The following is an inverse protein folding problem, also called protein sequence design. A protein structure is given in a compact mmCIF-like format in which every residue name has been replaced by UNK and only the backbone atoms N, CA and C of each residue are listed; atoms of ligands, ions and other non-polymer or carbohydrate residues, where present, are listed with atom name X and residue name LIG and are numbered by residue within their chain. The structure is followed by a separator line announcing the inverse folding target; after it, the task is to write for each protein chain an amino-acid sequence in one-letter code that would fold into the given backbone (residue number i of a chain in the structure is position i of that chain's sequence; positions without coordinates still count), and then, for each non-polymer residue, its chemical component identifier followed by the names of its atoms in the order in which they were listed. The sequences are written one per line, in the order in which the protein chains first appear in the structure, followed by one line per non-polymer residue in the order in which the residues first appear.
data_IF_648770481915
#
_entry.id   IF_648770481915
#
_cell.length_a   1.000
_cell.length_b   1.000
_cell.length_c   1.000
_cell.angle_alpha   90.00
_cell.angle_beta   90.00
_cell.angle_gamma   90.00
#
_symmetry.space_group_name_H-M   'P 1'
#
loop_
_entity.id
_entity.type
_entity.pdbx_description
1 polymer ?
#
# COMPACT_ATOMS: atom_id res chain seq x y z
N UNK A 1 -35.57 22.03 3.45
CA UNK A 1 -35.95 20.84 3.98
C UNK A 1 -34.53 19.98 3.83
N UNK A 2 -34.94 18.75 4.39
CA UNK A 2 -33.66 18.41 4.31
C UNK A 2 -33.83 16.87 3.52
N UNK A 3 -33.23 17.39 1.85
CA UNK A 3 -32.89 15.97 0.61
C UNK A 3 -32.33 15.26 1.38
N UNK A 4 -32.15 13.75 1.49
CA UNK A 4 -31.12 12.73 2.19
C UNK A 4 -31.19 11.50 0.96
N UNK A 5 -29.83 11.48 0.26
CA UNK A 5 -29.68 10.63 -1.06
C UNK A 5 -28.97 9.64 -0.40
N UNK A 6 -29.25 8.04 0.11
CA UNK A 6 -28.65 7.27 0.28
C UNK A 6 -28.06 6.12 -0.81
N UNK A 7 -27.13 6.75 -1.33
CA UNK A 7 -26.62 5.24 -2.32
C UNK A 7 -25.36 4.16 -1.88
N UNK A 8 -26.07 3.41 -2.10
CA UNK A 8 -25.35 1.81 -2.06
C UNK A 8 -24.35 1.94 -3.45
N UNK A 9 -23.05 1.71 -3.02
CA UNK A 9 -21.86 2.21 -4.15
C UNK A 9 -21.39 0.30 -4.64
N UNK A 10 -21.91 -0.07 -5.74
CA UNK A 10 -21.30 -1.54 -6.27
C UNK A 10 -20.31 -0.84 -7.41
N UNK A 11 -19.14 -2.25 -7.37
CA UNK A 11 -18.13 -1.73 -7.86
C UNK A 11 -18.44 -2.00 -9.39
N UNK A 12 -19.03 -3.18 -10.05
CA UNK A 12 -19.28 -3.92 -11.18
C UNK A 12 -20.81 -3.69 -11.99
N UNK A 13 -21.55 -3.76 -11.10
CA UNK A 13 -22.96 -3.64 -11.46
C UNK A 13 -23.41 -2.27 -10.94
N UNK A 14 -25.09 -1.68 -11.27
CA UNK A 14 -25.39 -0.64 -10.80
C UNK A 14 -25.67 -0.71 -9.59
N UNK A 15 -24.71 1.05 -9.35
CA UNK A 15 -25.50 1.01 -7.48
C UNK A 15 -27.12 1.58 -7.55
N UNK A 16 -26.99 1.46 -6.02
CA UNK A 16 -28.72 1.75 -5.68
C UNK A 16 -28.87 3.03 -5.22
N UNK A 17 -29.10 3.73 -5.30
CA UNK A 17 -29.96 4.64 -4.92
C UNK A 17 -31.02 4.88 -4.09
N UNK A 18 -31.51 5.30 -3.12
CA UNK A 18 -33.00 6.49 -2.56
C UNK A 18 -32.49 7.34 -1.75
N UNK A 19 -33.73 7.89 -2.23
CA UNK A 19 -33.94 9.36 -1.89
C UNK A 19 -34.86 9.44 -0.40
N UNK A 20 -34.88 10.30 0.05
CA UNK A 20 -35.95 10.46 1.15
C UNK A 20 -35.63 11.78 1.43
N UNK A 21 -36.93 12.85 1.89
CA UNK A 21 -37.28 13.83 2.72
C UNK A 21 -37.61 13.63 4.30
N UNK A 22 -36.87 14.50 5.17
CA UNK A 22 -36.94 14.36 6.77
C UNK A 22 -37.19 13.02 6.83
N UNK A 23 -36.11 11.75 6.50
CA UNK A 23 -36.77 10.72 6.76
C UNK A 23 -38.15 9.84 6.34
N UNK A 24 -38.34 10.36 5.57
CA UNK A 24 -39.84 9.83 4.38
C UNK A 24 -39.35 9.59 2.79
N UNK A 25 -39.41 8.39 2.79
CA UNK A 25 -38.94 7.97 1.44
C UNK A 25 -39.62 8.71 0.16
N UNK A 26 -38.80 9.27 -0.76
CA UNK A 26 -39.86 10.09 -1.91
C UNK A 26 -39.80 8.82 -2.75
N UNK A 27 -38.19 8.49 -3.01
CA UNK A 27 -37.84 6.85 -3.66
C UNK A 27 -37.06 6.12 -3.73
N UNK A 28 -37.38 4.72 -4.17
CA UNK A 28 -36.32 4.00 -3.57
C UNK A 28 -35.77 3.60 -4.64
N UNK A 29 -34.83 2.48 -4.68
CA UNK A 29 -34.05 1.62 -5.36
C UNK A 29 -33.80 1.89 -6.72
N UNK A 30 -33.64 3.31 -6.92
CA UNK A 30 -33.19 4.03 -8.91
C UNK A 30 -31.68 2.82 -8.74
N UNK A 31 -31.46 2.70 -10.16
CA UNK A 31 -30.41 1.41 -10.21
C UNK A 31 -29.85 2.79 -11.42
N UNK A 32 -28.44 2.84 -10.98
CA UNK A 32 -27.57 3.52 -12.24
C UNK A 32 -25.68 3.60 -12.31
N UNK A 33 -25.34 3.02 -13.08
CA UNK A 33 -24.11 3.34 -13.32
C UNK A 33 -23.54 4.80 -13.22
N UNK A 34 -21.72 4.81 -12.87
CA UNK A 34 -21.38 6.15 -12.38
C UNK A 34 -21.00 6.36 -14.06
N UNK A 35 -22.03 6.92 -14.92
CA UNK A 35 -21.97 7.73 -16.57
C UNK A 35 -22.23 8.41 -16.32
N UNK A 36 -22.23 9.64 -16.80
CA UNK A 36 -22.49 11.28 -16.95
C UNK A 36 -24.02 11.12 -16.68
N UNK A 37 -24.58 10.92 -18.12
CA UNK A 37 -26.15 10.82 -17.95
C UNK A 37 -27.01 10.45 -17.40
N UNK A 38 -26.58 8.76 -16.32
CA UNK A 38 -27.24 8.32 -15.81
C UNK A 38 -27.44 9.06 -14.02
N UNK A 39 -25.90 9.60 -13.70
CA UNK A 39 -25.46 10.94 -13.12
C UNK A 39 -26.40 11.86 -13.03
N UNK A 40 -26.71 12.47 -13.94
CA UNK A 40 -27.58 14.05 -14.31
C UNK A 40 -28.82 13.33 -14.52
N UNK A 41 -29.59 12.14 -14.55
CA UNK A 41 -30.91 11.55 -14.29
C UNK A 41 -30.99 11.40 -13.20
N UNK A 42 -30.42 11.21 -11.86
CA UNK A 42 -30.48 10.73 -10.53
C UNK A 42 -30.43 11.78 -9.60
N UNK A 43 -29.66 13.04 -10.55
CA UNK A 43 -30.01 14.18 -10.07
C UNK A 43 -31.03 14.80 -10.38
N UNK A 44 -31.55 14.36 -11.35
CA UNK A 44 -32.13 15.57 -12.05
C UNK A 44 -34.00 15.00 -11.10
N UNK A 45 -33.90 13.59 -10.88
CA UNK A 45 -34.58 13.02 -10.33
C UNK A 45 -34.89 13.03 -8.33
N UNK A 46 -33.90 13.99 -8.45
CA UNK A 46 -34.08 14.61 -6.99
C UNK A 46 -34.76 15.26 -6.71
N UNK A 47 -35.04 16.36 -7.43
CA UNK A 47 -35.71 17.50 -7.86
C UNK A 47 -35.78 18.83 -6.69
N UNK A 48 -34.18 19.12 -6.45
CA UNK A 48 -33.50 20.12 -5.81
C UNK A 48 -33.27 21.38 -6.12
N UNK A 49 -33.90 22.27 -5.64
CA UNK A 49 -34.06 23.66 -6.07
C UNK A 49 -32.89 24.33 -5.48
N UNK A 50 -32.28 24.13 -4.32
CA UNK A 50 -30.49 24.46 -3.84
C UNK A 50 -30.25 23.33 -3.33
N UNK A 51 -29.21 23.01 -4.85
CA UNK A 51 -27.75 21.99 -4.15
C UNK A 51 -27.51 21.79 -2.68
N UNK A 52 -27.45 22.88 -1.73
CA UNK A 52 -27.03 22.64 -0.44
C UNK A 52 -27.96 22.14 0.54
N UNK A 53 -28.74 22.18 0.39
CA UNK A 53 -30.50 20.38 0.55
C UNK A 53 -30.19 19.16 0.27
N UNK A 54 -28.91 19.30 -0.37
CA UNK A 54 -29.07 17.68 -0.93
C UNK A 54 -27.81 17.30 -0.21
N UNK A 55 -27.93 16.19 0.96
CA UNK A 55 -27.28 15.67 1.61
C UNK A 55 -27.17 14.00 0.57
N UNK A 56 -25.72 13.87 0.55
CA UNK A 56 -25.66 12.58 -0.49
C UNK A 56 -24.86 11.82 0.67
N UNK A 57 -25.91 10.40 1.07
CA UNK A 57 -24.76 9.67 2.09
C UNK A 57 -24.20 8.14 1.03
N UNK A 58 -22.74 7.59 1.36
CA UNK A 58 -22.23 6.87 0.99
C UNK A 58 -21.35 6.30 2.03
N UNK A 59 -21.32 4.89 1.50
CA UNK A 59 -20.90 3.84 2.05
C UNK A 59 -18.90 3.94 1.31
N UNK A 60 -17.82 3.49 1.64
CA UNK A 60 -16.73 4.04 0.72
C UNK A 60 -16.32 2.36 0.33
N UNK A 61 -17.36 2.60 -1.15
CA UNK A 61 -16.94 1.05 -1.52
C UNK A 61 -15.40 1.22 -2.51
N UNK A 62 -14.08 0.45 -2.47
CA UNK A 62 -12.77 0.92 -2.83
C UNK A 62 -12.74 2.13 -2.95
N UNK A 63 -12.78 2.55 -4.57
CA UNK A 63 -12.33 3.53 -5.02
C UNK A 63 -13.90 4.00 -6.05
N UNK A 64 -14.83 3.63 -5.69
CA UNK A 64 -15.89 3.45 -7.09
C UNK A 64 -16.85 4.99 -6.33
N UNK A 65 -16.90 4.96 -5.27
CA UNK A 65 -17.54 5.86 -4.16
C UNK A 65 -16.79 6.98 -4.17
N UNK A 66 -15.18 7.64 -4.72
CA UNK A 66 -14.70 9.01 -4.78
C UNK A 66 -15.12 9.95 -5.85
N UNK A 67 -15.65 8.95 -6.87
CA UNK A 67 -16.68 9.65 -8.61
C UNK A 67 -17.66 10.36 -8.06
N UNK A 68 -18.33 9.28 -7.31
CA UNK A 68 -19.91 10.20 -6.88
C UNK A 68 -20.03 10.85 -6.24
N UNK A 69 -18.84 10.76 -5.16
CA UNK A 69 -19.07 11.94 -4.09
C UNK A 69 -18.09 13.29 -4.68
N UNK A 70 -17.36 13.24 -5.81
CA UNK A 70 -16.50 14.54 -6.29
C UNK A 70 -18.14 15.05 -7.11
N UNK A 71 -18.75 14.12 -8.01
CA UNK A 71 -19.41 14.43 -8.75
C UNK A 71 -20.56 15.57 -8.33
N UNK A 72 -21.03 14.77 -7.57
CA UNK A 72 -22.45 15.21 -6.28
C UNK A 72 -21.76 16.73 -5.40
N UNK A 73 -20.75 16.42 -5.10
CA UNK A 73 -20.07 17.78 -4.18
C UNK A 73 -19.82 19.06 -5.06
N UNK A 74 -19.44 18.60 -6.34
CA UNK A 74 -18.73 19.47 -8.04
C UNK A 74 -20.40 20.33 -8.16
N UNK A 75 -21.33 19.80 -7.23
CA UNK A 75 -22.90 20.44 -8.00
C UNK A 75 -23.14 21.35 -6.86
N UNK A 76 -22.42 21.30 -5.73
CA UNK A 76 -22.69 21.92 -4.45
C UNK A 76 -24.13 21.22 -2.92
N UNK A 77 -23.72 19.96 -3.45
CA UNK A 77 -24.61 18.85 -2.53
C UNK A 77 -23.79 18.56 -1.23
N UNK A 78 -23.72 18.32 -0.66
CA UNK A 78 -23.11 17.71 0.60
C UNK A 78 -23.45 16.75 0.55
N UNK A 79 -21.71 16.29 1.14
CA UNK A 79 -21.61 14.75 0.70
C UNK A 79 -20.94 14.15 2.22
N UNK A 80 -21.49 13.26 2.66
CA UNK A 80 -21.55 12.32 4.21
C UNK A 80 -20.95 11.45 3.78
N UNK A 81 -19.92 10.92 4.54
CA UNK A 81 -18.67 9.27 4.15
C UNK A 81 -19.64 7.91 5.75
N UNK A 82 -20.29 7.22 5.35
CA UNK A 82 -20.51 6.63 6.48
C UNK A 82 -18.90 5.33 6.61
N UNK A 83 -18.55 5.32 8.04
CA UNK A 83 -17.39 4.05 8.28
C UNK A 83 -18.61 3.03 7.73
N UNK A 84 -17.45 1.73 7.16
CA UNK A 84 -17.81 0.53 6.75
C UNK A 84 -17.83 -0.63 8.31
N UNK A 85 -17.80 -0.27 9.36
CA UNK A 85 -18.18 -0.80 10.78
C UNK A 85 -19.25 -0.09 11.19
N UNK A 86 -19.30 1.38 10.92
CA UNK A 86 -21.03 1.63 11.21
C UNK A 86 -22.30 1.05 10.72
N UNK A 87 -22.03 1.09 9.32
CA UNK A 87 -23.17 0.88 8.42
C UNK A 87 -23.12 -1.15 8.60
N UNK A 88 -22.16 -1.80 8.85
CA UNK A 88 -22.01 -3.19 9.33
C UNK A 88 -22.94 -3.18 10.37
N UNK A 89 -22.48 -2.53 11.39
CA UNK A 89 -23.39 -2.60 12.64
C UNK A 89 -24.91 -2.50 12.79
N UNK A 90 -25.25 -1.19 11.68
CA UNK A 90 -26.47 -0.71 11.69
C UNK A 90 -27.31 -1.79 10.81
N UNK A 91 -26.48 -2.60 9.48
CA UNK A 91 -26.94 -3.71 8.97
C UNK A 91 -27.23 -5.03 9.88
N UNK A 92 -26.91 -5.48 10.78
CA UNK A 92 -27.08 -6.35 11.72
C UNK A 92 -28.16 -6.07 12.44
N UNK A 93 -28.27 -4.91 13.04
CA UNK A 93 -29.70 -4.36 13.81
C UNK A 93 -30.69 -4.34 12.78
N UNK A 94 -30.80 -3.67 11.61
CA UNK A 94 -31.67 -3.13 10.81
C UNK A 94 -32.32 -4.61 9.88
N UNK A 95 -31.35 -5.01 9.34
CA UNK A 95 -31.68 -6.28 8.66
C UNK A 95 -30.68 -7.84 8.94
N UNK A 96 -31.51 -8.44 9.72
CA UNK A 96 -31.31 -9.68 10.43
C UNK A 96 -30.91 -10.96 9.61
N UNK A 97 -31.65 -11.05 8.35
CA UNK A 97 -32.11 -12.45 7.62
C UNK A 97 -31.52 -11.93 6.06
N UNK A 98 -31.39 -11.40 5.20
CA UNK A 98 -30.70 -10.61 3.94
C UNK A 98 -30.05 -9.63 3.88
N UNK A 99 -28.99 -9.62 3.05
CA UNK A 99 -28.21 -8.77 2.21
C UNK A 99 -28.93 -8.17 0.89
N UNK A 100 -29.44 -6.73 1.08
CA UNK A 100 -30.27 -6.24 -0.04
C UNK A 100 -29.54 -5.21 -0.26
N UNK A 101 -29.09 -4.53 -1.53
CA UNK A 101 -28.33 -3.61 -1.80
C UNK A 101 -30.14 -2.23 -1.91
N UNK A 102 -31.26 -2.67 -2.11
CA UNK A 102 -31.83 -1.61 -1.89
C UNK A 102 -32.36 -1.41 -0.42
N UNK A 103 -32.02 -2.25 0.27
CA UNK A 103 -32.51 -2.09 2.02
C UNK A 103 -31.16 -1.29 2.37
N UNK A 104 -30.31 -1.48 1.96
CA UNK A 104 -28.88 -1.05 2.56
C UNK A 104 -28.65 1.20 1.63
N UNK A 105 -29.56 0.91 1.13
CA UNK A 105 -29.73 2.42 -0.13
C UNK A 105 -30.77 3.00 0.80
N UNK A 106 -31.59 2.34 1.41
CA UNK A 106 -32.83 3.08 2.34
C UNK A 106 -31.63 3.63 3.85
N UNK A 107 -31.38 2.72 4.06
CA UNK A 107 -31.03 2.58 5.47
C UNK A 107 -30.06 3.82 5.38
N UNK A 108 -28.83 3.87 4.21
CA UNK A 108 -27.85 5.07 4.11
C UNK A 108 -28.81 6.49 4.06
N UNK A 109 -30.09 6.02 3.12
CA UNK A 109 -30.74 7.81 3.06
C UNK A 109 -31.51 7.63 4.01
N UNK A 110 -31.62 7.51 5.71
CA UNK A 110 -32.10 7.74 6.93
C UNK A 110 -30.82 8.02 7.92
N UNK A 111 -29.61 7.57 7.31
CA UNK A 111 -28.73 7.40 8.49
C UNK A 111 -28.45 8.92 9.44
N UNK A 112 -28.28 10.20 8.74
CA UNK A 112 -27.91 11.42 8.84
C UNK A 112 -29.04 11.96 10.02
N UNK A 113 -30.37 10.81 9.91
CA UNK A 113 -31.18 11.67 11.28
C UNK A 113 -31.17 10.76 12.34
N UNK A 114 -30.43 10.00 12.38
CA UNK A 114 -30.62 8.46 13.32
C UNK A 114 -29.15 8.84 13.98
N UNK A 115 -28.08 9.59 13.53
CA UNK A 115 -26.69 9.97 14.00
C UNK A 115 -25.75 11.08 13.18
N UNK A 116 -26.66 12.20 13.41
CA UNK A 116 -26.36 13.20 13.30
C UNK A 116 -24.65 14.18 13.46
N UNK A 117 -24.46 13.53 14.61
CA UNK A 117 -22.89 14.07 15.02
C UNK A 117 -21.55 13.15 14.90
N UNK A 118 -22.52 11.66 14.34
CA UNK A 118 -21.53 10.63 14.18
C UNK A 118 -20.73 10.63 12.69
N UNK A 119 -21.32 10.99 11.83
CA UNK A 119 -21.16 10.83 10.10
C UNK A 119 -20.13 12.18 9.92
N UNK A 120 -19.34 12.04 9.06
CA UNK A 120 -18.80 12.86 9.01
C UNK A 120 -18.14 13.52 7.30
N UNK A 121 -18.72 14.78 6.97
CA UNK A 121 -18.57 15.29 5.64
C UNK A 121 -17.33 15.64 4.71
N UNK A 122 -17.61 15.12 3.56
CA UNK A 122 -16.25 14.80 2.50
C UNK A 122 -15.94 15.63 2.19
N UNK A 123 -14.58 16.38 2.54
CA UNK A 123 -14.21 17.69 2.17
C UNK A 123 -13.37 17.57 1.16
N UNK A 124 -13.39 16.72 -0.11
CA UNK A 124 -12.86 16.59 -1.16
C UNK A 124 -11.80 15.86 -1.25
N UNK A 125 -10.95 15.14 -2.46
CA UNK A 125 -9.92 14.91 -2.06
C UNK A 125 -8.65 15.59 -1.94
N UNK A 126 -8.76 16.84 -1.81
CA UNK A 126 -7.78 17.95 -1.04
C UNK A 126 -6.28 17.30 -1.79
N UNK A 127 -4.93 18.33 -1.22
CA UNK A 127 -4.08 18.32 -1.75
C UNK A 127 -2.92 16.87 -1.31
N UNK A 128 -3.47 16.55 -0.12
CA UNK A 128 -2.93 15.61 0.15
C UNK A 128 -3.16 14.30 -0.31
N UNK A 129 -3.82 13.64 -1.34
CA UNK A 129 -4.35 12.46 -1.72
C UNK A 129 -3.14 12.11 -2.77
N UNK A 130 -2.92 12.39 -3.77
CA UNK A 130 -1.97 11.70 -4.17
C UNK A 130 -0.45 11.32 -3.57
N UNK A 131 0.19 11.92 -2.60
CA UNK A 131 0.62 11.62 -1.53
C UNK A 131 0.44 10.20 -0.51
N UNK A 132 -0.73 10.29 -0.59
CA UNK A 132 -1.90 9.15 0.52
C UNK A 132 -1.82 7.89 -0.42
N UNK A 133 -2.28 8.46 -2.10
CA UNK A 133 -2.23 6.99 -3.17
C UNK A 133 -1.04 6.56 -3.65
N UNK A 134 0.11 7.22 -2.96
CA UNK A 134 1.78 6.64 -3.28
C UNK A 134 2.24 6.32 -2.06
N UNK A 135 1.92 6.54 -0.96
CA UNK A 135 2.51 5.54 0.14
C UNK A 135 1.39 4.40 0.09
N UNK A 136 0.44 4.23 0.28
CA UNK A 136 -0.40 2.99 -0.02
C UNK A 136 -0.26 1.82 -1.29
N UNK A 137 0.57 2.45 -2.65
CA UNK A 137 1.19 1.92 -3.57
C UNK A 137 2.42 1.54 -3.08
N UNK A 138 3.49 2.12 -2.21
CA UNK A 138 4.92 1.42 -2.08
C UNK A 138 4.15 0.55 -0.52
N UNK A 139 3.81 0.63 0.05
CA UNK A 139 2.87 -0.33 0.97
C UNK A 139 2.77 -1.69 0.68
N UNK A 140 1.98 -1.63 -0.69
CA UNK A 140 1.26 -2.53 -1.48
C UNK A 140 2.72 -2.88 -2.31
N UNK A 141 3.30 -2.89 -2.87
CA UNK A 141 4.81 -3.16 -3.66
C UNK A 141 5.97 -3.60 -2.71
N UNK A 142 5.97 -3.29 -1.14
CA UNK A 142 6.83 -3.74 -0.56
C UNK A 142 6.19 -5.70 -0.01
N UNK A 143 5.59 -5.79 -0.36
CA UNK A 143 4.84 -7.16 -0.11
C UNK A 143 5.25 -7.90 -0.87
N UNK A 144 4.98 -8.13 -1.94
CA UNK A 144 5.32 -8.75 -3.32
C UNK A 144 6.74 -8.93 -3.06
N UNK A 145 7.68 -7.68 -2.41
CA UNK A 145 9.46 -7.83 -2.82
C UNK A 145 10.03 -8.81 -1.72
N UNK A 146 9.38 -8.95 -0.63
CA UNK A 146 9.32 -9.80 0.61
C UNK A 146 9.09 -10.96 0.52
N UNK A 147 7.88 -11.56 -0.43
CA UNK A 147 7.78 -12.97 -1.28
C UNK A 147 8.61 -13.19 -1.82
N UNK A 148 9.26 -12.38 -3.06
CA UNK A 148 10.37 -12.51 -3.81
C UNK A 148 11.44 -12.88 -3.25
N UNK A 149 12.25 -12.17 -2.18
CA UNK A 149 13.35 -12.19 -1.59
C UNK A 149 13.10 -13.96 -0.70
N UNK A 150 11.92 -13.89 0.01
CA UNK A 150 11.99 -15.16 0.58
C UNK A 150 11.96 -16.69 -0.07
N UNK A 151 11.68 -16.50 -1.36
CA UNK A 151 11.76 -17.18 -2.83
C UNK A 151 13.24 -17.41 -2.72
N UNK A 152 13.41 -16.17 -3.11
CA UNK A 152 15.30 -16.50 -3.38
C UNK A 152 15.85 -16.48 -2.28
N UNK A 153 16.02 -16.66 -1.06
CA UNK A 153 16.53 -17.42 0.17
C UNK A 153 16.10 -18.94 0.03
N UNK A 154 14.51 -19.73 -0.49
CA UNK A 154 14.62 -20.80 -0.56
C UNK A 154 15.59 -21.52 -1.67
N UNK A 155 15.41 -20.78 -2.66
CA UNK A 155 16.42 -21.44 -4.26
C UNK A 155 17.64 -21.14 -3.58
N UNK A 156 18.51 -20.62 -3.31
CA UNK A 156 20.34 -20.09 -2.64
C UNK A 156 20.47 -21.17 -1.90
N UNK A 157 19.52 -21.61 -1.08
CA UNK A 157 19.41 -23.03 -0.06
C UNK A 157 19.82 -24.10 -0.72
N UNK A 158 19.36 -24.25 -1.97
CA UNK A 158 19.61 -25.30 -2.82
C UNK A 158 21.26 -25.29 -3.44
N UNK A 159 21.69 -24.40 -3.72
CA UNK A 159 23.51 -24.16 -3.59
C UNK A 159 24.28 -24.06 -2.76
N UNK A 160 23.28 -24.27 -1.22
CA UNK A 160 23.98 -24.48 -0.34
C UNK A 160 24.63 -22.80 0.53
N UNK A 161 25.41 -22.80 1.65
CA UNK A 161 24.96 -21.98 3.20
C UNK A 161 26.31 -20.68 2.77
N UNK A 162 27.03 -21.61 1.97
CA UNK A 162 28.20 -20.47 1.57
C UNK A 162 28.23 -19.28 0.59
N UNK A 163 27.08 -19.69 -0.05
CA UNK A 163 26.38 -18.78 -1.16
C UNK A 163 26.02 -17.06 -0.18
N UNK A 164 24.89 -18.20 1.02
CA UNK A 164 24.24 -16.86 1.69
C UNK A 164 25.62 -16.21 2.51
N UNK A 165 26.68 -17.12 3.03
CA UNK A 165 27.43 -16.07 3.69
C UNK A 165 28.70 -15.14 3.03
N UNK A 166 28.57 -15.48 1.32
CA UNK A 166 29.31 -14.56 0.69
C UNK A 166 28.37 -13.42 -0.15
N UNK A 167 26.82 -13.55 -0.12
CA UNK A 167 26.15 -12.92 -0.92
C UNK A 167 25.41 -11.62 0.29
N UNK A 168 25.38 -12.36 1.38
CA UNK A 168 24.56 -11.60 2.58
C UNK A 168 22.85 -11.47 2.23
N UNK A 169 22.11 -11.62 3.35
CA UNK A 169 20.48 -11.42 3.75
C UNK A 169 19.51 -10.39 2.67
N UNK A 170 20.55 -9.32 2.60
CA UNK A 170 19.89 -7.77 1.83
C UNK A 170 19.45 -8.00 0.48
N UNK A 171 20.31 -8.60 -0.25
CA UNK A 171 20.32 -8.79 -1.61
C UNK A 171 20.63 -7.63 -2.33
N UNK A 172 21.38 -6.59 -2.19
CA UNK A 172 21.95 -5.73 -3.29
C UNK A 172 22.16 -6.13 -4.48
N UNK A 173 21.97 -4.50 -4.96
CA UNK A 173 22.06 -4.63 -6.77
C UNK A 173 23.16 -5.37 -7.54
N UNK A 174 24.47 -5.83 -6.85
CA UNK A 174 25.60 -6.71 -7.13
C UNK A 174 24.67 -7.89 -6.95
N UNK A 175 24.32 -8.74 -6.32
CA UNK A 175 23.60 -10.14 -5.45
C UNK A 175 22.73 -10.22 -6.53
N UNK A 176 21.68 -9.68 -7.09
CA UNK A 176 20.48 -10.10 -7.44
C UNK A 176 21.01 -10.05 -9.31
N UNK A 177 21.90 -8.86 -9.35
CA UNK A 177 22.25 -8.93 -10.67
C UNK A 177 23.19 -10.07 -11.36
N UNK A 178 24.11 -10.95 -9.89
CA UNK A 178 24.66 -12.39 -10.15
C UNK A 178 23.97 -12.92 -10.47
N UNK A 179 22.66 -13.14 -9.29
CA UNK A 179 21.60 -14.25 -9.64
C UNK A 179 21.01 -14.30 -10.66
N UNK A 180 20.97 -12.96 -11.16
CA UNK A 180 19.97 -12.96 -12.66
C UNK A 180 20.82 -13.43 -13.50
N UNK A 181 22.18 -13.82 -13.99
CA UNK A 181 23.05 -13.70 -14.84
C UNK A 181 23.68 -15.10 -14.84
N UNK A 182 24.37 -15.68 -13.49
CA UNK A 182 25.43 -16.46 -12.94
C UNK A 182 24.78 -17.47 -11.66
N UNK A 183 23.77 -17.54 -11.88
CA UNK A 183 23.66 -18.41 -10.99
C UNK A 183 24.18 -20.16 -10.16
N UNK A 184 23.93 -20.84 -11.72
CA UNK A 184 24.64 -21.88 -12.34
C UNK A 184 26.45 -21.91 -11.79
N UNK A 185 26.87 -22.47 -10.91
CA UNK A 185 27.91 -23.20 -10.21
C UNK A 185 28.94 -23.28 -11.53
N UNK A 186 28.57 -23.93 -12.35
CA UNK A 186 29.21 -24.05 -13.60
C UNK A 186 29.56 -22.77 -14.51
N UNK A 187 28.70 -21.90 -14.36
CA UNK A 187 28.91 -20.24 -14.96
C UNK A 187 29.54 -19.68 -14.37
N UNK A 188 29.65 -20.09 -12.98
CA UNK A 188 30.77 -18.90 -12.40
C UNK A 188 31.93 -19.69 -12.11
N UNK A 189 32.00 -20.53 -12.42
CA UNK A 189 33.62 -21.14 -11.94
C UNK A 189 34.46 -20.81 -13.29
N UNK A 190 33.30 -21.13 -14.86
CA UNK A 190 33.92 -20.89 -15.86
C UNK A 190 34.22 -19.49 -16.31
N UNK A 191 33.16 -18.59 -15.92
CA UNK A 191 33.32 -16.66 -15.57
C UNK A 191 34.84 -16.85 -15.46
N UNK A 192 34.99 -17.01 -14.28
CA UNK A 192 36.60 -16.52 -13.10
C UNK A 192 36.84 -15.86 -12.79
N UNK A 193 37.39 -15.46 -11.66
CA UNK A 193 38.06 -14.62 -10.71
C UNK A 193 37.83 -13.26 -11.10
N UNK A 194 38.97 -12.57 -12.26
CA UNK A 194 39.19 -11.90 -12.45
C UNK A 194 38.00 -11.18 -13.52
N UNK A 195 36.77 -11.70 -14.26
CA UNK A 195 35.95 -11.32 -15.12
C UNK A 195 34.87 -10.97 -13.65
N UNK A 196 35.06 -12.03 -12.64
CA UNK A 196 33.72 -11.74 -12.06
C UNK A 196 34.20 -10.63 -11.13
N UNK A 197 35.22 -10.69 -10.33
CA UNK A 197 35.29 -9.02 -9.51
C UNK A 197 35.07 -8.45 -10.14
N UNK A 198 35.38 -7.99 -11.78
CA UNK A 198 34.86 -6.82 -12.17
C UNK A 198 33.71 -6.44 -12.91
N UNK A 199 33.18 -7.83 -12.52
CA UNK A 199 31.23 -7.54 -13.14
C UNK A 199 31.09 -7.12 -11.69
N UNK A 200 31.24 -7.22 -10.67
CA UNK A 200 31.00 -7.08 -9.10
C UNK A 200 31.06 -5.83 -8.69
N UNK A 201 32.14 -5.47 -8.95
CA UNK A 201 32.80 -3.75 -8.95
C UNK A 201 32.12 -2.68 -9.40
N UNK A 202 31.66 -2.73 -10.44
CA UNK A 202 30.37 -2.29 -11.61
C UNK A 202 29.25 -1.96 -10.73
N UNK A 203 28.56 -3.13 -10.50
CA UNK A 203 27.67 -3.01 -9.99
C UNK A 203 27.26 -2.19 -8.52
N UNK A 204 28.06 -2.81 -7.55
CA UNK A 204 28.50 -2.73 -6.04
C UNK A 204 28.75 -0.88 -5.73
N UNK A 205 29.14 -0.51 -6.82
CA UNK A 205 30.01 0.78 -6.76
C UNK A 205 31.74 0.67 -5.92
N UNK A 206 31.88 -0.51 -6.52
CA UNK A 206 33.45 -1.19 -6.01
C UNK A 206 33.56 -1.84 -4.39
N UNK A 207 32.56 -1.82 -3.64
CA UNK A 207 32.38 -2.15 -2.72
C UNK A 207 32.65 -3.99 -2.60
N UNK A 208 32.58 -4.83 -3.84
CA UNK A 208 32.30 -5.76 -3.81
C UNK A 208 33.72 -6.14 -4.95
N UNK A 209 34.55 -6.51 -4.44
CA UNK A 209 35.74 -7.60 -5.58
C UNK A 209 36.38 -8.79 -5.61
N UNK A 210 37.89 -9.11 -5.37
CA UNK A 210 38.52 -9.73 -5.71
C UNK A 210 37.85 -11.30 -4.45
N UNK A 211 37.96 -10.60 -3.40
CA UNK A 211 37.34 -11.58 -2.13
C UNK A 211 36.07 -11.72 -1.69
N UNK A 212 35.08 -11.11 -2.82
CA UNK A 212 33.80 -11.59 -3.09
C UNK A 212 33.55 -12.76 -4.60
N UNK A 213 34.35 -12.36 -5.25
CA UNK A 213 34.59 -13.23 -6.39
C UNK A 213 35.26 -14.56 -6.10
N UNK A 214 36.46 -14.66 -5.18
CA UNK A 214 37.30 -15.89 -4.91
C UNK A 214 35.95 -16.50 -3.77
N UNK A 215 34.96 -15.74 -2.92
CA UNK A 215 33.92 -16.54 -2.08
C UNK A 215 33.21 -17.32 -3.05
N UNK A 216 32.34 -16.11 -3.80
CA UNK A 216 31.43 -16.94 -5.02
C UNK A 216 31.95 -18.00 -5.69
N UNK A 217 33.64 -18.44 -6.08
CA UNK A 217 34.15 -19.59 -6.77
C UNK A 217 33.53 -20.69 -5.50
N UNK A 218 34.25 -20.28 -4.47
CA UNK A 218 34.17 -21.51 -3.61
C UNK A 218 32.99 -21.89 -3.52
N UNK A 219 32.21 -21.16 -2.87
CA UNK A 219 30.96 -21.42 -2.77
C UNK A 219 30.44 -22.47 -3.72
N UNK A 220 30.65 -21.91 -5.35
CA UNK A 220 30.06 -22.96 -6.60
C UNK A 220 30.52 -24.33 -6.40
N UNK A 221 32.16 -23.88 -6.34
CA UNK A 221 33.04 -25.37 -6.17
C UNK A 221 32.19 -26.22 -4.93
N UNK A 222 32.11 -26.20 -3.89
CA UNK A 222 31.24 -26.34 -2.80
C UNK A 222 29.95 -27.28 -3.35
N UNK A 223 29.53 -26.54 -3.93
CA UNK A 223 27.86 -26.96 -4.57
C UNK A 223 27.79 -27.97 -5.18
N UNK A 224 28.66 -27.71 -6.22
CA UNK A 224 29.35 -29.16 -6.74
C UNK A 224 30.10 -30.21 -6.43
N UNK A 225 30.14 -30.06 -5.09
CA UNK A 225 30.77 -31.30 -4.14
C UNK A 225 29.58 -32.06 -3.75
N UNK A 226 29.10 -31.16 -2.99
CA UNK A 226 27.72 -31.61 -2.33
C UNK A 226 26.93 -32.25 -3.43
N UNK A 227 26.48 -32.23 -4.48
CA UNK A 227 25.41 -32.44 -5.36
C UNK A 227 26.55 -33.81 -6.44
N UNK A 228 27.60 -34.02 -6.51
CA UNK A 228 28.46 -34.88 -7.09
C UNK A 228 28.86 -36.27 -6.18
N UNK A 229 27.87 -37.14 -5.71
CA UNK A 229 27.58 -38.24 -5.30
C UNK A 229 27.50 -38.99 -7.09
N UNK A 230 28.02 -40.34 -6.63
CA UNK A 230 28.69 -41.15 -7.66
C UNK A 230 27.23 -42.11 -7.41
N UNK A 231 26.68 -42.16 -9.24
CA UNK A 231 25.51 -43.26 -9.31
C UNK A 231 24.18 -42.51 -8.87
N UNK A 232 23.68 -40.99 -8.67
CA UNK A 232 22.89 -40.28 -7.96
C UNK A 232 21.73 -39.64 -9.41
N UNK A 233 21.10 -39.41 -9.63
CA UNK A 233 20.21 -38.18 -9.89
C UNK A 233 20.86 -36.58 -9.45
N UNK A 234 21.79 -36.24 -9.84
CA UNK A 234 22.12 -34.87 -9.53
C UNK A 234 21.37 -33.77 -10.26
N UNK A 235 21.33 -32.57 -9.27
CA UNK A 235 20.61 -31.37 -9.42
C UNK A 235 20.73 -30.64 -10.98
N UNK A 236 19.83 -30.06 -12.01
CA UNK A 236 19.69 -29.54 -13.52
C UNK A 236 20.30 -27.95 -12.48
N UNK A 237 21.58 -27.68 -12.31
CA UNK A 237 21.87 -26.18 -12.40
C UNK A 237 21.87 -25.07 -13.31
N UNK A 238 21.29 -25.87 -14.69
CA UNK A 238 20.54 -24.52 -15.51
C UNK A 238 19.35 -24.25 -15.32
N UNK A 239 18.27 -25.07 -14.73
CA UNK A 239 17.20 -25.19 -15.05
C UNK A 239 16.91 -23.96 -13.34
N UNK A 240 17.56 -24.59 -12.63
CA UNK A 240 17.57 -23.74 -11.18
C UNK A 240 17.92 -22.56 -11.44
N UNK A 241 19.49 -22.18 -11.94
CA UNK A 241 19.98 -21.03 -12.77
C UNK A 241 18.86 -20.35 -12.95
N UNK A 242 17.65 -20.53 -13.90
CA UNK A 242 16.67 -19.72 -14.85
C UNK A 242 15.59 -19.82 -13.45
N UNK A 243 15.59 -20.76 -12.49
CA UNK A 243 14.48 -19.93 -11.69
C UNK A 243 14.90 -19.05 -10.19
N UNK A 244 16.43 -19.04 -10.08
CA UNK A 244 16.94 -18.28 -9.31
C UNK A 244 16.95 -16.68 -10.06
N UNK A 245 16.95 -16.87 -11.46
CA UNK A 245 17.22 -15.71 -12.22
C UNK A 245 15.57 -15.13 -12.17
N UNK A 246 14.82 -16.03 -12.77
CA UNK A 246 13.22 -14.94 -12.70
C UNK A 246 12.74 -14.42 -11.30
N UNK A 247 13.37 -14.78 -10.38
CA UNK A 247 13.29 -13.98 -8.70
C UNK A 247 13.81 -13.03 -8.82
N UNK A 248 15.39 -12.91 -9.36
CA UNK A 248 15.99 -12.25 -9.06
C UNK A 248 15.67 -10.90 -9.88
N UNK A 249 15.54 -11.09 -11.31
CA UNK A 249 14.43 -10.07 -11.67
C UNK A 249 13.60 -9.21 -11.36
N UNK A 250 12.60 -9.85 -11.19
CA UNK A 250 11.71 -9.64 -10.20
C UNK A 250 11.60 -9.00 -8.77
N UNK A 251 12.97 -9.19 -7.70
CA UNK A 251 13.56 -8.43 -7.15
C UNK A 251 14.35 -7.10 -6.98
N UNK A 252 15.20 -7.09 -8.72
CA UNK A 252 15.50 -6.00 -9.51
C UNK A 252 14.59 -4.69 -10.06
N UNK A 253 13.48 -5.48 -10.77
CA UNK A 253 12.47 -4.61 -10.91
C UNK A 253 11.40 -4.01 -9.60
N UNK A 254 10.54 -4.70 -8.91
CA UNK A 254 10.04 -4.27 -7.66
C UNK A 254 11.09 -2.96 -6.95
N UNK A 255 12.34 -3.50 -6.81
CA UNK A 255 13.31 -2.38 -5.99
C UNK A 255 13.24 -1.32 -6.61
N UNK A 256 13.49 -1.35 -8.01
CA UNK A 256 13.76 0.10 -8.70
C UNK A 256 12.25 1.20 -8.68
N UNK A 257 10.93 0.10 -8.64
CA UNK A 257 9.78 0.84 -8.95
C UNK A 257 9.60 1.56 -7.74
N UNK A 258 10.31 0.70 -6.64
CA UNK A 258 9.36 1.14 -4.49
C UNK A 258 10.77 2.53 -4.96
N UNK A 259 11.89 2.34 -5.38
CA UNK A 259 12.83 3.71 -4.96
C UNK A 259 12.34 4.83 -6.26
N UNK A 260 11.43 4.55 -7.28
CA UNK A 260 11.01 5.66 -7.80
C UNK A 260 9.42 6.16 -7.54
N UNK A 261 8.70 5.54 -6.49
CA UNK A 261 7.75 5.91 -5.57
C UNK A 261 8.19 7.42 -4.49
N UNK A 262 8.88 6.57 -3.83
CA UNK A 262 9.84 6.56 -2.91
C UNK A 262 10.31 8.59 -3.13
N UNK A 263 11.18 8.54 -4.29
CA UNK A 263 11.51 9.98 -5.02
C UNK A 263 10.61 10.80 -5.39
N UNK A 264 8.63 10.12 -5.68
CA UNK A 264 7.49 11.10 -5.78
C UNK A 264 7.05 11.48 -4.71
N UNK A 265 7.16 10.28 -3.49
CA UNK A 265 6.87 10.91 -2.05
C UNK A 265 7.40 12.21 -1.84
N UNK A 266 8.74 11.73 -1.64
CA UNK A 266 9.66 12.90 -1.58
C UNK A 266 9.17 14.15 -2.00
N UNK A 267 8.91 14.66 -3.12
CA UNK A 267 9.14 15.34 -4.15
C UNK A 267 7.10 16.13 -3.29
N UNK A 268 6.32 15.64 -3.70
CA UNK A 268 4.82 15.71 -2.98
C UNK A 268 4.99 16.19 -1.72
N UNK A 269 5.71 15.73 -0.69
CA UNK A 269 5.65 15.94 0.48
C UNK A 269 6.89 17.22 1.20
N UNK A 270 7.49 17.63 0.07
CA UNK A 270 8.43 18.75 -0.17
C UNK A 270 7.04 20.33 -0.37
N UNK A 271 6.08 19.50 -1.29
CA UNK A 271 5.37 20.73 -2.01
C UNK A 271 3.94 20.55 -1.06
N UNK A 272 3.80 19.42 -0.51
CA UNK A 272 2.48 19.66 0.90
C UNK A 272 3.04 20.34 2.62
N UNK A 273 4.49 20.18 2.68
CA UNK A 273 5.02 20.60 4.22
C UNK A 273 6.26 21.49 3.89
N UNK A 274 6.29 23.04 3.18
CA UNK A 274 7.49 23.19 2.39
C UNK A 274 8.30 23.98 3.81
N UNK A 275 8.00 23.99 4.88
CA UNK A 275 8.99 24.72 5.98
C UNK A 275 8.85 23.57 6.91
N UNK A 276 8.98 21.84 6.41
CA UNK A 276 9.07 20.71 7.27
C UNK A 276 8.52 20.87 8.58
N UNK A 277 7.76 21.49 9.48
CA UNK A 277 6.94 21.71 10.47
C UNK A 277 6.52 19.79 10.12
N UNK A 278 5.57 19.58 9.89
CA UNK A 278 5.17 17.86 10.11
C UNK A 278 6.32 17.01 10.19
N UNK A 279 7.00 17.24 9.14
CA UNK A 279 8.47 16.14 9.55
C UNK A 279 9.24 16.15 10.43
N UNK A 280 9.61 17.58 11.25
CA UNK A 280 10.37 17.75 12.42
C UNK A 280 9.52 16.88 13.55
N UNK A 281 8.35 16.61 13.76
CA UNK A 281 7.20 16.43 14.86
C UNK A 281 8.05 15.26 15.04
N UNK A 282 8.18 14.94 16.46
CA UNK A 282 8.69 13.59 16.93
C UNK A 282 7.89 12.65 16.60
N UNK A 283 8.68 11.64 16.04
CA UNK A 283 8.26 9.96 15.40
C UNK A 283 7.40 9.77 13.84
N UNK A 284 7.30 11.05 13.40
CA UNK A 284 6.68 11.37 11.97
C UNK A 284 7.41 11.99 10.24
N UNK A 285 8.86 12.08 11.10
CA UNK A 285 10.08 12.44 10.11
C UNK A 285 9.83 11.09 8.81
N UNK A 286 10.61 11.41 8.08
CA UNK A 286 10.79 10.74 6.86
C UNK A 286 11.40 9.22 6.74
N UNK A 287 10.73 8.47 5.83
CA UNK A 287 10.98 6.84 6.30
C UNK A 287 12.44 6.32 6.13
N UNK A 288 13.94 7.09 5.67
CA UNK A 288 15.14 7.18 6.31
C UNK A 288 15.55 7.37 7.44
N UNK A 289 14.63 8.65 8.10
CA UNK A 289 15.05 8.27 9.58
C UNK A 289 14.55 7.17 10.32
N UNK A 290 13.61 6.43 10.22
CA UNK A 290 12.97 5.36 11.12
C UNK A 290 13.86 4.05 10.76
N UNK A 291 14.86 3.93 9.61
CA UNK A 291 15.63 2.88 9.91
C UNK A 291 16.98 2.73 10.28
N UNK A 292 17.17 3.16 11.76
CA UNK A 292 18.53 2.83 12.13
C UNK A 292 18.52 2.34 13.55
N UNK A 293 18.25 0.38 13.51
CA UNK A 293 18.61 -0.26 14.45
C UNK A 293 19.69 0.01 15.47
N UNK A 294 20.02 0.88 16.34
CA UNK A 294 20.44 1.16 17.47
C UNK A 294 19.99 1.51 18.94
N UNK A 295 20.21 0.26 19.45
CA UNK A 295 19.46 0.33 20.72
C UNK A 295 19.80 1.15 22.10
N UNK A 296 19.15 0.71 23.47
CA UNK A 296 19.35 1.47 24.38
C UNK A 296 18.85 3.43 24.43
N UNK A 297 18.51 3.83 25.33
CA UNK A 297 17.33 3.44 26.42
C UNK A 297 16.37 4.79 26.69
N UNK A 298 16.06 4.91 27.86
CA UNK A 298 15.51 3.99 29.20
C UNK A 298 14.21 4.66 29.52
N UNK A 299 12.94 4.57 30.22
CA UNK A 299 12.40 4.99 31.27
C UNK A 299 10.95 5.80 30.80
N UNK A 300 10.10 5.78 30.41
CA UNK A 300 9.33 6.63 30.54
C UNK A 300 8.71 7.49 32.26
N UNK A 301 8.31 8.58 32.08
CA UNK A 301 8.08 9.50 33.71
C UNK A 301 7.17 10.70 33.12
N UNK A 302 6.40 11.05 34.07
CA UNK A 302 5.30 11.68 33.56
C UNK A 302 6.20 13.60 34.06
N UNK A 303 5.32 14.64 33.21
CA UNK A 303 5.97 15.71 33.67
C UNK A 303 5.36 16.21 35.02
N UNK A 304 5.91 16.91 35.43
CA UNK A 304 5.62 17.55 36.69
C UNK A 304 4.63 19.23 36.69
N UNK A 305 3.99 18.88 37.13
CA UNK A 305 2.95 20.51 36.62
C UNK A 305 4.36 21.58 37.78
N UNK A 306 4.36 22.54 37.41
CA UNK A 306 4.51 23.69 38.40
C UNK A 306 3.42 24.51 39.03
N UNK A 307 3.79 23.88 40.49
CA UNK A 307 3.02 24.49 41.16
C UNK A 307 4.00 26.23 41.98
N UNK A 308 2.92 27.34 41.18
CA UNK A 308 3.31 28.38 42.14
C UNK A 308 2.64 29.01 43.49
N UNK A 309 3.45 29.33 44.12
CA UNK A 309 2.67 29.95 45.39
C UNK A 309 4.24 30.44 46.28
N UNK A 310 4.00 30.87 47.56
CA UNK A 310 3.90 32.34 47.40
C UNK A 310 5.64 33.04 48.36
N UNK A 311 6.38 34.15 48.02
CA UNK A 311 6.73 34.83 48.94
C UNK A 311 6.12 35.36 50.51
N UNK A 312 6.73 34.96 51.32
CA UNK A 312 6.98 36.12 52.33
C UNK A 312 8.22 36.62 52.96
N UNK A 313 8.69 37.81 53.10
CA UNK A 313 9.23 38.66 54.05
C UNK A 313 11.29 38.05 53.52
#
# INVERSE_FOLDING_TARGET
MTLTLGIDVAVRAAHQATLSRDGKTVWRGRKFMTRTEELERVWADAGVEDPAELTVVLEPTRNAWIVIAEWFRRRGAKVVMVPTTQSADLRKYYSKHAKNDRIDSELLARLPLLHPDGLREYSGQGPANPLRRLVKQRSTMVKPRTAVYARLDALIELLGPTWYAVLGSNYGNAALELLARYADPHAVIRLGQARLARFLATRSRGNWRDEHAAGLIAAARETLALWNVEGTDGMDFAELSADIAHEAEQALFLTRQIKAIDERIANLYTDADPQGIVASAPGVGPPSARSSPAGSATRTGPPRLRRSAPTPD
#
